data_IF_936352401493
#
_entry.id   IF_936352401493
#
_cell.length_a   1.000
_cell.length_b   1.000
_cell.length_c   1.000
_cell.angle_alpha   90.00
_cell.angle_beta   90.00
_cell.angle_gamma   90.00
#
_symmetry.space_group_name_H-M   'P 1'
#
loop_
_entity.id
_entity.type
_entity.pdbx_description
1 polymer ?
#
# COMPACT_ATOMS: atom_id res chain seq x y z
N UNK A 1 6.38 -28.30 4.97
CA UNK A 1 5.82 -27.22 3.92
C UNK A 1 4.91 -26.59 4.24
N UNK A 2 4.51 -25.85 5.03
CA UNK A 2 3.40 -24.71 5.56
C UNK A 2 3.66 -23.32 5.35
N UNK A 3 2.61 -22.27 4.82
CA UNK A 3 2.84 -21.29 4.86
C UNK A 3 2.56 -20.32 3.13
N UNK A 4 1.89 -20.82 1.96
CA UNK A 4 2.35 -20.21 1.11
C UNK A 4 0.69 -19.56 0.65
N UNK A 5 -0.20 -20.19 0.74
CA UNK A 5 -1.78 -20.04 0.67
C UNK A 5 -1.96 -18.89 1.22
N UNK A 6 -2.01 -18.50 2.38
CA UNK A 6 -2.25 -17.04 2.79
C UNK A 6 -2.13 -15.99 2.40
N UNK A 7 -0.54 -16.11 1.97
CA UNK A 7 0.14 -14.71 1.26
C UNK A 7 -0.35 -14.36 0.03
N UNK A 8 -0.77 -15.47 -0.49
CA UNK A 8 -1.35 -15.32 -2.47
C UNK A 8 -2.70 -14.75 -2.25
N UNK A 9 -3.78 -15.38 -1.25
CA UNK A 9 -5.20 -14.83 -1.20
C UNK A 9 -5.13 -13.09 -0.47
N UNK A 10 -4.50 -12.89 0.13
CA UNK A 10 -4.07 -11.02 0.64
C UNK A 10 -3.27 -10.42 -0.45
N UNK A 11 -2.44 -10.96 -1.24
CA UNK A 11 -1.67 -9.73 -2.39
C UNK A 11 -2.89 -10.18 -3.32
N UNK A 12 -3.75 -11.42 -3.70
CA UNK A 12 -4.52 -10.90 -4.85
C UNK A 12 -5.83 -9.84 -4.13
N UNK A 13 -6.20 -9.72 -2.91
CA UNK A 13 -7.17 -8.36 -3.01
C UNK A 13 -6.34 -7.24 -2.62
N UNK A 14 -5.15 -7.13 -2.18
CA UNK A 14 -4.17 -6.24 -2.27
C UNK A 14 -3.69 -5.44 -3.24
N UNK A 15 -3.80 -6.35 -4.49
CA UNK A 15 -3.27 -5.70 -6.42
C UNK A 15 -5.17 -5.37 -6.59
N UNK A 16 -5.87 -5.87 -6.28
CA UNK A 16 -6.91 -5.76 -6.71
C UNK A 16 -7.44 -4.02 -6.87
N UNK A 17 -7.28 -3.85 -5.11
CA UNK A 17 -7.21 -2.42 -4.33
C UNK A 17 -6.46 -1.31 -5.12
N UNK A 18 -5.23 -2.03 -4.95
CA UNK A 18 -3.98 -0.99 -5.46
C UNK A 18 -4.07 -1.01 -7.41
N UNK A 19 -4.69 -1.52 -8.15
CA UNK A 19 -4.92 -1.25 -8.96
C UNK A 19 -5.80 -0.47 -9.60
N UNK A 20 -6.94 -0.09 -8.56
CA UNK A 20 -8.11 0.73 -8.54
C UNK A 20 -7.83 2.08 -8.11
N UNK A 21 -6.72 1.96 -7.07
CA UNK A 21 -5.72 3.22 -6.21
C UNK A 21 -4.93 3.74 -7.32
N UNK A 22 -4.35 3.05 -8.23
CA UNK A 22 -3.28 3.79 -9.01
C UNK A 22 -2.99 4.35 -10.22
N UNK A 23 -4.39 4.78 -10.78
CA UNK A 23 -4.29 5.74 -11.73
C UNK A 23 -4.66 6.98 -10.58
N UNK A 24 -5.26 6.85 -9.72
CA UNK A 24 -5.50 7.97 -8.94
C UNK A 24 -4.14 8.93 -7.99
N UNK A 25 -3.32 7.71 -7.71
CA UNK A 25 -1.95 8.10 -7.21
C UNK A 25 -1.23 8.68 -8.88
N UNK A 26 -1.28 8.17 -9.77
CA UNK A 26 -0.60 8.23 -11.10
C UNK A 26 -1.16 9.96 -11.49
N UNK A 27 -2.27 10.13 -11.23
CA UNK A 27 -3.18 11.49 -11.55
C UNK A 27 -2.36 12.56 -10.59
N UNK A 28 -2.10 12.27 -8.99
CA UNK A 28 -1.34 12.80 -8.45
C UNK A 28 0.41 13.08 -8.17
N UNK A 29 1.01 12.49 -9.91
CA UNK A 29 2.63 12.47 -10.02
C UNK A 29 3.17 11.06 -9.28
N UNK A 30 2.23 10.35 -8.55
CA UNK A 30 2.75 9.43 -7.39
C UNK A 30 2.38 8.22 -8.22
N UNK A 31 3.25 6.94 -7.61
CA UNK A 31 3.38 5.73 -8.33
C UNK A 31 3.04 4.72 -6.97
N UNK A 32 2.60 3.48 -6.82
CA UNK A 32 2.37 2.79 -5.83
C UNK A 32 2.49 1.49 -6.20
N UNK A 33 4.17 0.49 -5.91
CA UNK A 33 4.19 -1.20 -5.99
C UNK A 33 4.07 -1.52 -4.90
N UNK A 34 3.28 -2.70 -4.90
CA UNK A 34 3.30 -3.93 -3.92
C UNK A 34 4.94 -4.32 -3.71
N UNK A 35 5.20 -4.66 -2.92
CA UNK A 35 7.03 -4.99 -2.35
C UNK A 35 6.49 -6.54 -1.86
N UNK A 36 6.07 -6.59 -0.38
CA UNK A 36 5.82 -8.04 0.49
C UNK A 36 4.48 -7.61 1.02
N UNK A 37 3.74 -8.89 1.21
CA UNK A 37 3.32 -8.95 2.91
C UNK A 37 3.62 -9.71 3.72
N UNK A 38 4.12 -8.93 4.82
CA UNK A 38 4.66 -9.61 6.42
C UNK A 38 3.28 -10.36 6.77
N UNK A 39 3.72 -11.62 7.59
CA UNK A 39 3.31 -12.16 8.67
C UNK A 39 2.30 -11.26 9.79
N UNK A 40 2.60 -9.88 9.87
CA UNK A 40 2.33 -9.29 11.06
C UNK A 40 0.73 -8.71 9.99
N UNK A 41 0.76 -8.75 9.08
CA UNK A 41 -0.51 -8.36 7.96
C UNK A 41 -0.29 -6.98 7.78
N UNK A 42 1.08 -6.76 7.81
CA UNK A 42 1.60 -5.11 7.22
C UNK A 42 1.89 -5.37 5.62
N UNK A 43 1.39 -4.19 4.80
CA UNK A 43 1.60 -4.24 3.91
C UNK A 43 2.90 -3.22 3.29
N UNK A 44 4.23 -3.89 2.53
CA UNK A 44 4.70 -3.42 2.24
C UNK A 44 4.71 -2.75 1.19
N UNK A 45 4.75 -1.30 0.70
CA UNK A 45 4.74 -0.81 -0.90
C UNK A 45 5.88 0.15 -0.81
N UNK A 46 6.02 0.24 -1.97
CA UNK A 46 7.25 1.48 -2.52
C UNK A 46 5.97 2.67 -3.17
N UNK A 47 5.96 3.53 -2.54
CA UNK A 47 5.75 4.62 -3.07
C UNK A 47 6.72 5.47 -4.05
N UNK A 48 6.66 5.95 -5.10
CA UNK A 48 7.42 6.77 -6.18
C UNK A 48 6.80 7.51 -6.47
N UNK A 49 6.63 8.64 -6.24
CA UNK A 49 6.55 9.88 -6.56
C UNK A 49 7.04 11.35 -6.42
N UNK A 50 6.30 12.13 -8.13
CA UNK A 50 7.08 13.61 -8.06
C UNK A 50 6.88 14.63 -7.05
N UNK A 51 6.17 14.43 -6.35
CA UNK A 51 5.80 15.49 -4.87
C UNK A 51 6.92 15.25 -4.20
N UNK A 52 8.01 15.17 -4.50
CA UNK A 52 9.28 15.06 -3.42
C UNK A 52 9.85 16.19 -3.16
N UNK A 53 8.82 17.51 -2.90
CA UNK A 53 9.25 18.64 -2.30
C UNK A 53 8.97 19.62 -1.06
N UNK A 54 7.78 18.66 -0.84
CA UNK A 54 7.12 18.69 0.41
C UNK A 54 7.17 17.84 1.62
N UNK A 55 8.32 17.76 2.57
CA UNK A 55 8.75 16.91 3.38
C UNK A 55 7.64 16.59 4.40
N UNK A 56 6.17 17.58 5.06
CA UNK A 56 5.74 17.79 5.59
C UNK A 56 4.16 16.92 5.44
N UNK A 57 4.19 17.09 3.95
CA UNK A 57 3.06 16.59 3.64
C UNK A 57 3.18 14.90 3.23
N UNK A 58 4.22 14.61 3.03
CA UNK A 58 4.59 12.99 3.05
C UNK A 58 4.27 11.94 4.50
N UNK A 59 4.52 12.68 5.00
CA UNK A 59 3.48 12.10 6.54
C UNK A 59 2.70 11.96 6.61
N UNK A 60 1.52 12.74 6.36
CA UNK A 60 -0.27 13.20 6.25
C UNK A 60 -0.74 12.00 5.07
N UNK A 61 0.03 12.54 4.15
CA UNK A 61 -0.57 11.67 2.74
C UNK A 61 -0.27 10.01 3.20
N UNK A 62 1.30 9.30 3.60
CA UNK A 62 1.14 8.45 4.31
C UNK A 62 0.07 7.72 5.27
N UNK A 63 -0.31 8.41 5.99
CA UNK A 63 -1.28 7.98 6.99
C UNK A 63 -2.93 7.99 6.38
N UNK A 64 -3.18 9.02 5.22
CA UNK A 64 -4.09 8.82 4.60
C UNK A 64 -4.26 8.04 3.76
N UNK A 65 -3.51 7.21 3.23
CA UNK A 65 -3.29 6.08 2.31
C UNK A 65 -3.11 4.13 2.82
N UNK A 66 -2.79 4.62 3.94
CA UNK A 66 -2.88 3.82 5.26
C UNK A 66 -4.15 3.11 6.11
N UNK A 67 -4.79 4.57 6.47
CA UNK A 67 -6.23 4.64 6.47
C UNK A 67 -7.08 3.94 5.53
N UNK A 68 -6.69 4.29 3.93
CA UNK A 68 -7.50 3.72 2.99
C UNK A 68 -7.62 2.61 3.11
N UNK A 69 -6.20 1.93 2.93
CA UNK A 69 -5.76 0.58 3.02
C UNK A 69 -6.68 0.19 3.48
N UNK A 70 -6.01 0.18 4.99
CA UNK A 70 -6.88 -0.50 6.28
C UNK A 70 -8.55 -0.30 6.29
N UNK A 71 -8.99 0.69 5.35
CA UNK A 71 -10.94 0.78 5.51
C UNK A 71 -11.30 -0.30 4.43
N UNK A 72 -10.15 -0.58 3.45
CA UNK A 72 -10.96 -1.17 2.22
C UNK A 72 -10.44 -3.18 2.32
N UNK A 73 -9.09 -2.99 3.29
CA UNK A 73 -8.77 -4.85 3.62
C UNK A 73 -8.70 -4.38 5.32
N UNK A 74 -9.73 -4.74 5.84
CA UNK A 74 -9.59 -4.86 7.52
C UNK A 74 -8.01 -5.84 7.89
N UNK A 75 -7.60 -6.95 7.05
CA UNK A 75 -7.08 -7.40 7.45
C UNK A 75 -5.69 -7.29 6.94
N UNK A 76 -5.44 -6.37 6.97
CA UNK A 76 -4.32 -5.32 6.86
C UNK A 76 -4.28 -4.23 8.20
N UNK A 77 -3.20 -4.27 8.92
CA UNK A 77 -2.72 -4.04 10.02
C UNK A 77 -2.17 -2.44 9.78
N UNK A 78 -1.25 -2.41 9.05
CA UNK A 78 -0.40 -1.05 8.75
C UNK A 78 0.25 -1.03 7.09
N UNK A 79 0.49 0.04 6.78
CA UNK A 79 0.76 0.07 5.50
C UNK A 79 2.34 0.64 5.71
N UNK A 80 3.36 0.40 5.34
CA UNK A 80 4.44 0.49 5.09
C UNK A 80 5.11 0.91 3.85
N UNK A 81 5.84 2.38 3.57
CA UNK A 81 6.15 2.73 2.22
C UNK A 81 8.24 2.82 2.81
N UNK A 82 8.42 1.46 1.83
CA UNK A 82 10.69 1.35 1.65
C UNK A 82 10.63 2.38 0.86
#
# INVERSE_FOLDING_TARGET
MMSQTDKEATKQKVLNVLEQIRPYLQNDGGDIEFVELTDDMIVNVRLTGACGSCPYSTMTLKNGVETAVVKAIPEIKSVESV
#
